data_IF_944084972568
#
_entry.id   IF_944084972568
#
_cell.length_a   1.000
_cell.length_b   1.000
_cell.length_c   1.000
_cell.angle_alpha   90.00
_cell.angle_beta   90.00
_cell.angle_gamma   90.00
#
_symmetry.space_group_name_H-M   'P 1'
#
loop_
_entity.id
_entity.type
_entity.pdbx_description
1 polymer ?
#
# COMPACT_ATOMS: atom_id res chain seq x y z
N UNK A 1 -15.97 10.85 -55.67
CA UNK A 1 -16.08 12.07 -54.03
C UNK A 1 -15.01 11.70 -53.47
N UNK A 2 -13.88 12.27 -53.29
CA UNK A 2 -12.98 12.48 -52.65
C UNK A 2 -13.23 12.77 -50.93
N UNK A 3 -12.91 12.49 -50.06
CA UNK A 3 -12.84 12.57 -48.42
C UNK A 3 -11.39 13.00 -48.10
N UNK A 4 -11.44 14.37 -47.91
CA UNK A 4 -9.67 14.81 -47.79
C UNK A 4 -9.16 14.05 -46.12
N UNK A 5 -8.49 14.09 -46.49
CA UNK A 5 -7.07 14.17 -45.02
C UNK A 5 -7.87 14.71 -44.21
N UNK A 6 -7.81 14.90 -43.04
CA UNK A 6 -7.99 15.40 -41.81
C UNK A 6 -6.41 15.40 -41.21
N UNK A 7 -5.97 16.31 -41.50
CA UNK A 7 -4.49 16.72 -40.71
C UNK A 7 -4.68 16.97 -39.33
N UNK A 8 -4.14 15.53 -38.52
CA UNK A 8 -4.08 16.59 -36.64
C UNK A 8 -2.86 17.02 -36.90
N UNK A 9 -3.27 18.20 -36.41
CA UNK A 9 -1.96 19.10 -36.19
C UNK A 9 -1.69 18.46 -34.94
N UNK A 10 -0.14 17.86 -34.60
CA UNK A 10 0.84 17.53 -33.55
C UNK A 10 1.50 18.81 -32.86
N UNK A 11 0.44 19.87 -31.88
CA UNK A 11 0.69 20.30 -31.09
C UNK A 11 -0.35 20.74 -30.02
N UNK A 12 -0.46 19.81 -28.95
CA UNK A 12 -1.32 19.95 -27.63
C UNK A 12 -0.26 19.77 -26.66
N UNK A 13 0.19 21.25 -26.31
CA UNK A 13 0.94 21.34 -25.46
C UNK A 13 -0.08 21.67 -24.16
N UNK A 14 -0.10 20.43 -23.50
CA UNK A 14 -0.93 20.38 -22.33
C UNK A 14 -0.44 20.93 -20.91
N UNK A 15 -0.78 22.27 -20.48
CA UNK A 15 -0.17 22.05 -19.24
C UNK A 15 -1.09 21.57 -18.60
N UNK A 16 -0.40 20.56 -17.83
CA UNK A 16 -0.82 19.52 -16.87
C UNK A 16 -0.69 20.13 -15.34
N UNK A 17 -1.90 20.14 -15.19
CA UNK A 17 -2.91 21.07 -14.18
C UNK A 17 -2.18 20.47 -13.28
N UNK A 18 -1.32 20.88 -12.17
CA UNK A 18 -0.75 20.36 -11.38
C UNK A 18 -1.90 20.16 -9.96
N UNK A 19 -1.47 19.69 -9.33
CA UNK A 19 -2.86 19.07 -7.84
C UNK A 19 -1.89 19.96 -6.71
N UNK A 20 -3.07 21.06 -6.81
CA UNK A 20 -2.56 21.60 -4.96
C UNK A 20 -2.53 20.62 -3.88
N UNK A 21 -1.91 21.10 -2.88
CA UNK A 21 -2.48 20.29 -1.53
C UNK A 21 -3.94 20.48 -1.03
N UNK A 22 -4.48 20.93 -1.88
CA UNK A 22 -6.12 21.56 -1.54
C UNK A 22 -6.86 20.39 -1.93
N UNK A 23 -6.57 20.09 -3.40
CA UNK A 23 -7.05 19.39 -4.33
C UNK A 23 -6.71 17.93 -3.98
N UNK A 24 -5.52 17.72 -3.85
CA UNK A 24 -5.11 16.19 -2.82
C UNK A 24 -6.17 15.96 -1.65
N UNK A 25 -6.25 17.12 -1.06
CA UNK A 25 -6.95 17.21 0.27
C UNK A 25 -7.99 16.36 0.07
N UNK A 26 -9.05 17.25 -0.99
CA UNK A 26 -10.40 17.08 -1.66
C UNK A 26 -10.19 15.88 -2.08
N UNK A 27 -9.60 15.02 -2.89
CA UNK A 27 -9.96 14.12 -3.53
C UNK A 27 -9.06 13.09 -2.95
N UNK A 28 -9.07 12.73 -1.42
CA UNK A 28 -8.01 11.47 -0.83
C UNK A 28 -8.92 10.31 -0.64
N UNK A 29 -10.30 10.15 -0.89
CA UNK A 29 -11.04 9.30 -0.77
C UNK A 29 -11.08 8.46 -2.38
N UNK A 30 -10.38 8.89 -3.20
CA UNK A 30 -9.73 8.31 -4.45
C UNK A 30 -9.01 7.52 -5.00
N UNK A 31 -8.80 6.59 -3.73
CA UNK A 31 -7.53 5.74 -4.03
C UNK A 31 -8.14 4.60 -5.10
N UNK A 32 -7.07 4.44 -5.88
CA UNK A 32 -7.25 3.82 -7.33
C UNK A 32 -7.33 2.30 -6.67
N UNK A 33 -8.14 1.04 -7.38
CA UNK A 33 -8.37 0.18 -7.06
C UNK A 33 -7.77 -0.85 -8.44
N UNK A 34 -7.06 -1.79 -8.62
CA UNK A 34 -6.59 -2.69 -9.65
C UNK A 34 -7.94 -3.17 -10.72
N UNK A 35 -8.05 -2.59 -11.72
CA UNK A 35 -9.15 -2.62 -12.52
C UNK A 35 -9.30 -4.55 -12.69
N UNK A 36 -8.40 -5.23 -12.87
CA UNK A 36 -8.48 -7.16 -12.73
C UNK A 36 -8.78 -7.38 -11.31
N UNK A 37 -9.10 -6.50 -10.45
CA UNK A 37 -10.05 -7.32 -9.27
C UNK A 37 -10.80 -7.24 -9.25
N UNK A 38 -11.75 -5.29 -9.90
CA UNK A 38 -12.93 -4.98 -10.14
C UNK A 38 -13.91 -6.46 -11.18
N UNK A 39 -12.94 -6.44 -12.32
CA UNK A 39 -13.00 -7.78 -13.35
C UNK A 39 -13.62 -9.58 -12.85
N UNK A 40 -12.70 -9.84 -12.37
CA UNK A 40 -12.53 -10.85 -11.57
C UNK A 40 -13.89 -11.18 -10.21
N UNK A 41 -13.60 -10.21 -9.73
CA UNK A 41 -14.91 -10.19 -8.73
C UNK A 41 -16.12 -10.00 -9.14
N UNK A 42 -16.59 -8.89 -10.27
CA UNK A 42 -17.61 -9.10 -10.81
C UNK A 42 -18.17 -10.51 -11.77
N UNK A 43 -17.34 -10.57 -11.88
CA UNK A 43 -17.31 -12.12 -12.63
C UNK A 43 -17.38 -13.39 -12.02
N UNK A 44 -17.65 -13.23 -10.47
CA UNK A 44 -17.44 -14.09 -9.49
C UNK A 44 -19.09 -14.07 -9.19
N UNK A 45 -19.67 -15.07 -8.66
CA UNK A 45 -21.43 -15.24 -8.45
C UNK A 45 -21.13 -14.72 -7.28
N UNK A 46 -21.97 -13.97 -6.07
CA UNK A 46 -22.14 -14.09 -4.78
C UNK A 46 -22.40 -14.99 -4.30
N UNK A 47 -22.76 -15.97 -4.33
CA UNK A 47 -23.52 -17.10 -4.13
C UNK A 47 -22.46 -18.61 -3.54
N UNK A 48 -21.45 -17.65 -4.73
CA UNK A 48 -20.61 -19.39 -4.60
C UNK A 48 -19.88 -18.97 -3.71
N UNK A 49 -19.25 -20.47 -2.89
CA UNK A 49 -17.93 -20.58 -2.06
C UNK A 49 -17.00 -19.79 -2.07
N UNK A 50 -16.55 -19.72 -3.54
CA UNK A 50 -15.25 -19.00 -4.07
C UNK A 50 -14.70 -17.18 -3.60
N UNK A 51 -16.41 -17.11 -3.63
CA UNK A 51 -16.63 -15.13 -3.65
C UNK A 51 -15.55 -14.73 -2.64
N UNK A 52 -16.29 -15.24 -1.37
CA UNK A 52 -15.33 -15.02 -0.19
C UNK A 52 -13.80 -14.89 -0.24
N UNK A 53 -13.19 -15.82 -0.87
CA UNK A 53 -11.93 -16.13 -0.83
C UNK A 53 -11.27 -15.65 -2.12
N UNK A 54 -12.22 -15.34 -3.37
CA UNK A 54 -11.11 -14.41 -4.45
C UNK A 54 -10.92 -13.09 -3.35
N UNK A 55 -12.46 -12.93 -2.60
CA UNK A 55 -12.02 -11.41 -1.88
C UNK A 55 -11.13 -11.22 -0.91
N UNK A 56 -11.31 -11.98 -0.11
CA UNK A 56 -9.86 -11.88 0.57
C UNK A 56 -8.29 -12.07 -0.42
N UNK A 57 -8.25 -13.00 -1.13
CA UNK A 57 -7.05 -12.61 -2.12
C UNK A 57 -7.01 -11.00 -2.53
N UNK A 58 -7.98 -10.83 -3.24
CA UNK A 58 -8.18 -9.65 -3.65
C UNK A 58 -7.68 -8.63 -3.03
N UNK A 59 -7.83 -8.40 -1.60
CA UNK A 59 -7.84 -7.56 -0.46
C UNK A 59 -6.60 -7.65 -0.03
N UNK A 60 -5.94 -8.31 0.58
CA UNK A 60 -4.46 -8.91 1.06
C UNK A 60 -3.91 -8.21 -0.18
N UNK A 61 -3.43 -7.96 -1.83
CA UNK A 61 -3.33 -7.63 -2.53
C UNK A 61 -3.31 -5.83 -3.21
N UNK A 62 -4.22 -5.43 -2.48
CA UNK A 62 -4.22 -4.32 -3.17
C UNK A 62 -5.64 -3.35 -1.54
N UNK A 63 -4.23 -2.08 -1.50
CA UNK A 63 -4.64 -1.15 -0.28
C UNK A 63 -6.00 -0.66 -0.39
N UNK A 64 -6.83 -0.21 -1.60
CA UNK A 64 -7.73 0.62 -1.77
C UNK A 64 -9.05 -0.50 -1.62
N UNK A 65 -8.77 -1.56 -2.24
CA UNK A 65 -10.12 -2.55 -1.63
C UNK A 65 -9.66 -2.96 0.01
N UNK A 66 -8.81 -3.19 0.53
CA UNK A 66 -8.20 -3.62 1.65
C UNK A 66 -8.85 -2.69 2.60
N UNK A 67 -8.50 -1.37 2.50
CA UNK A 67 -9.18 0.01 3.01
C UNK A 67 -10.44 0.28 3.60
N UNK A 68 -11.32 0.42 1.91
CA UNK A 68 -12.55 0.08 2.41
C UNK A 68 -13.20 -1.14 2.47
N UNK A 69 -12.77 -2.24 2.89
CA UNK A 69 -13.47 -3.11 3.48
C UNK A 69 -13.50 -2.92 4.69
N UNK A 70 -11.99 -2.84 5.72
CA UNK A 70 -11.51 -2.64 7.16
C UNK A 70 -12.52 -1.16 7.29
N UNK A 71 -12.70 -0.45 6.45
CA UNK A 71 -13.77 0.83 6.85
C UNK A 71 -15.52 1.08 6.65
N UNK A 72 -15.81 0.11 5.87
CA UNK A 72 -16.56 -0.57 6.18
C UNK A 72 -17.17 -1.32 7.21
N UNK A 73 -16.49 -2.23 7.81
CA UNK A 73 -16.37 -3.39 8.60
C UNK A 73 -16.65 -2.21 10.21
N UNK A 74 -15.83 -1.32 10.41
CA UNK A 74 -16.15 -0.39 11.48
C UNK A 74 -16.67 0.61 11.07
N UNK A 75 -17.83 1.03 10.14
CA UNK A 75 -18.84 1.82 10.32
C UNK A 75 -19.87 1.86 11.04
N UNK A 76 -20.69 2.96 11.58
CA UNK A 76 -21.81 2.77 12.41
C UNK A 76 -22.81 1.94 11.81
N UNK A 77 -22.89 1.63 11.07
CA UNK A 77 -24.17 0.55 10.15
C UNK A 77 -23.91 -0.34 10.61
N UNK A 78 -22.45 -1.00 11.24
CA UNK A 78 -21.86 -2.57 11.21
C UNK A 78 -21.56 -2.21 13.08
N UNK A 79 -21.26 -1.59 13.34
CA UNK A 79 -21.09 -0.73 14.97
C UNK A 79 -20.24 -2.02 15.65
N UNK A 80 -19.11 -2.74 15.47
CA UNK A 80 -18.29 -3.53 16.16
C UNK A 80 -17.81 -3.42 17.39
N UNK A 81 -18.13 -4.10 18.46
CA UNK A 81 -17.65 -3.81 20.16
C UNK A 81 -16.12 -3.56 20.23
N UNK A 82 -15.16 -4.05 19.06
CA UNK A 82 -13.67 -3.61 19.09
C UNK A 82 -13.79 -3.40 18.01
N UNK A 83 -12.34 -2.25 17.26
CA UNK A 83 -12.25 -1.93 16.04
C UNK A 83 -11.62 -3.50 14.74
N UNK A 84 -11.59 -3.52 13.77
CA UNK A 84 -11.31 -4.55 13.05
C UNK A 84 -10.42 -4.63 12.03
N UNK A 85 -9.05 -4.55 12.44
CA UNK A 85 -8.29 -4.80 11.75
C UNK A 85 -7.92 -5.41 10.23
N UNK A 86 -8.18 -6.95 11.19
CA UNK A 86 -7.39 -7.98 10.03
C UNK A 86 -8.74 -8.24 9.12
N UNK A 87 -8.38 -7.78 7.73
CA UNK A 87 -8.91 -8.40 6.23
C UNK A 87 -9.75 -9.26 6.23
N UNK A 88 -8.95 -10.36 7.25
CA UNK A 88 -10.18 -11.82 6.96
C UNK A 88 -11.61 -11.32 7.53
N UNK A 89 -11.10 -11.48 8.78
CA UNK A 89 -12.21 -10.99 9.94
C UNK A 89 -13.14 -10.04 9.58
N UNK A 90 -12.46 -8.78 8.65
CA UNK A 90 -13.57 -7.61 8.23
C UNK A 90 -14.66 -8.28 6.82
N UNK A 91 -13.90 -9.07 6.04
CA UNK A 91 -14.40 -9.88 5.49
C UNK A 91 -15.69 -11.00 5.67
N UNK A 92 -15.24 -12.17 6.63
CA UNK A 92 -16.42 -12.69 7.02
C UNK A 92 -17.64 -12.30 7.91
N UNK A 93 -17.07 -10.85 8.13
CA UNK A 93 -18.25 -10.15 9.41
C UNK A 93 -19.20 -9.61 8.04
N UNK A 94 -18.47 -8.86 6.97
CA UNK A 94 -19.45 -7.91 6.38
C UNK A 94 -20.14 -9.06 5.07
N UNK A 95 -19.86 -10.19 4.83
CA UNK A 95 -20.45 -11.58 4.07
C UNK A 95 -20.20 -10.69 2.46
N UNK A 96 -20.96 -11.60 1.79
CA UNK A 96 -21.18 -11.91 0.32
C UNK A 96 -21.56 -11.00 -0.40
N UNK A 97 -22.91 -10.31 0.22
CA UNK A 97 -23.89 -9.41 -0.35
C UNK A 97 -22.96 -8.15 0.11
N UNK A 98 -22.86 -7.93 0.64
CA UNK A 98 -22.28 -6.31 1.33
C UNK A 98 -20.56 -6.28 0.27
N UNK A 99 -20.00 -7.26 0.27
CA UNK A 99 -18.83 -6.84 -0.55
C UNK A 99 -19.25 -7.14 -1.66
N UNK A 100 -20.35 -7.04 -2.10
CA UNK A 100 -20.49 -7.43 -3.88
C UNK A 100 -21.13 -5.89 -4.06
N UNK A 101 -21.82 -4.54 -3.14
CA UNK A 101 -22.01 -4.01 -3.27
C UNK A 101 -20.83 -2.89 -3.03
N UNK A 102 -20.00 -2.72 -2.33
CA UNK A 102 -18.79 -2.17 -2.08
C UNK A 102 -17.88 -2.67 -3.67
N UNK A 103 -18.19 -3.98 -4.65
CA UNK A 103 -16.89 -4.31 -5.68
C UNK A 103 -18.11 -3.45 -6.82
N UNK A 104 -19.16 -3.64 -6.71
CA UNK A 104 -19.83 -2.58 -8.06
C UNK A 104 -19.57 -1.28 -7.49
N UNK A 105 -19.57 -0.52 -6.35
CA UNK A 105 -18.78 0.75 -6.60
C UNK A 105 -17.78 1.58 -6.99
N UNK A 106 -16.96 0.41 -7.06
CA UNK A 106 -15.14 0.63 -7.46
C UNK A 106 -15.66 0.76 -8.95
N UNK A 107 -17.08 0.25 -9.90
CA UNK A 107 -17.05 0.45 -11.45
C UNK A 107 -17.23 2.09 -11.84
N UNK A 108 -17.88 3.26 -10.58
CA UNK A 108 -18.00 3.85 -10.79
C UNK A 108 -16.69 5.14 -10.24
N UNK A 109 -15.61 4.54 -9.74
CA UNK A 109 -14.43 5.14 -8.98
C UNK A 109 -13.13 4.77 -10.49
N UNK A 110 -12.08 5.94 -10.65
CA UNK A 110 -11.62 6.08 -11.43
C UNK A 110 -10.48 4.86 -10.80
N UNK A 111 -10.83 3.74 -12.64
CA UNK A 111 -9.62 2.71 -12.63
C UNK A 111 -8.52 2.85 -13.11
N UNK A 112 -7.00 2.92 -12.83
CA UNK A 112 -6.07 3.07 -12.87
C UNK A 112 -5.47 2.12 -13.49
N UNK A 113 -5.29 1.67 -14.85
CA UNK A 113 -4.12 0.61 -14.72
C UNK A 113 -2.62 0.75 -14.60
N UNK A 114 -2.24 0.40 -14.33
CA UNK A 114 -0.72 0.08 -13.65
C UNK A 114 0.43 0.29 -15.07
N UNK A 115 0.76 1.00 -15.61
CA UNK A 115 1.20 1.19 -17.23
C UNK A 115 2.67 0.96 -17.22
N UNK A 116 3.43 1.60 -16.15
CA UNK A 116 5.22 1.49 -15.88
C UNK A 116 5.40 0.56 -14.71
N UNK A 117 6.49 0.30 -15.18
CA UNK A 117 7.33 -0.67 -13.92
C UNK A 117 7.09 0.32 -12.43
N UNK A 118 7.25 1.65 -12.64
CA UNK A 118 7.07 2.29 -11.11
C UNK A 118 5.53 2.08 -10.84
N UNK A 119 4.78 2.12 -11.65
CA UNK A 119 3.44 2.34 -11.40
C UNK A 119 2.73 0.80 -10.25
N UNK A 120 3.45 -0.15 -10.98
CA UNK A 120 3.84 -1.70 -10.45
C UNK A 120 4.46 -1.48 -9.36
N UNK A 121 5.63 -0.70 -8.93
CA UNK A 121 6.28 -0.71 -7.87
C UNK A 121 5.38 0.01 -6.64
N UNK A 122 4.74 0.68 -6.79
CA UNK A 122 3.45 1.09 -5.58
C UNK A 122 2.85 0.05 -4.87
N UNK A 123 2.27 -0.88 -5.78
CA UNK A 123 1.92 -1.83 -5.14
C UNK A 123 2.63 -3.00 -4.47
N UNK A 124 3.74 -3.62 -4.91
CA UNK A 124 4.98 -4.42 -4.91
C UNK A 124 5.34 -3.72 -3.60
N UNK A 125 5.69 -2.37 -3.72
CA UNK A 125 6.14 -2.06 -2.25
C UNK A 125 5.41 -2.47 -0.28
N UNK A 126 4.01 -1.61 -1.20
CA UNK A 126 2.56 -2.09 -0.20
C UNK A 126 2.82 -3.39 0.35
N UNK A 127 3.01 -4.87 -0.72
CA UNK A 127 2.76 -6.06 0.15
C UNK A 127 3.89 -6.34 0.44
N UNK A 128 4.91 -5.95 0.16
CA UNK A 128 6.71 -6.12 0.76
C UNK A 128 5.91 -5.67 2.37
N UNK A 129 6.21 -4.47 2.03
CA UNK A 129 5.41 -4.26 3.73
C UNK A 129 4.66 -4.75 4.16
N UNK A 130 3.74 -5.05 3.71
CA UNK A 130 2.51 -5.91 4.69
C UNK A 130 3.14 -6.78 4.83
N UNK A 131 4.04 -7.77 4.21
CA UNK A 131 4.32 -9.07 4.50
C UNK A 131 5.73 -9.47 5.56
N UNK A 132 6.57 -8.62 5.35
CA UNK A 132 7.49 -8.15 5.96
C UNK A 132 7.28 -8.01 7.22
N UNK A 133 6.20 -6.73 7.66
CA UNK A 133 5.67 -6.26 8.82
C UNK A 133 4.57 -7.73 9.59
N UNK A 134 4.17 -8.43 9.17
CA UNK A 134 3.56 -10.01 9.05
C UNK A 134 4.84 -10.34 10.19
N UNK A 135 5.69 -11.10 9.02
CA UNK A 135 6.59 -12.03 9.55
C UNK A 135 7.49 -11.62 10.48
N UNK A 136 7.86 -10.24 10.78
CA UNK A 136 8.32 -9.76 11.79
C UNK A 136 7.10 -9.82 12.93
N UNK A 137 5.85 -9.60 12.77
CA UNK A 137 5.36 -9.83 14.30
C UNK A 137 5.41 -11.21 14.34
N UNK A 138 5.56 -12.43 13.96
CA UNK A 138 5.30 -13.76 14.09
C UNK A 138 6.87 -14.36 14.43
N UNK A 139 7.56 -13.33 13.98
CA UNK A 139 8.76 -14.26 14.20
C UNK A 139 9.75 -13.47 15.77
N UNK A 140 9.02 -12.13 15.36
CA UNK A 140 10.06 -11.20 16.90
C UNK A 140 9.31 -11.78 17.52
N UNK A 141 9.96 -10.68 18.64
CA UNK A 141 9.36 -10.75 20.10
C UNK A 141 8.38 -9.76 20.85
N UNK A 142 7.73 -8.75 19.40
CA UNK A 142 6.61 -8.18 19.87
C UNK A 142 5.59 -8.98 19.85
N UNK A 143 4.61 -8.51 21.18
CA UNK A 143 2.67 -8.97 21.66
C UNK A 143 1.82 -8.68 20.37
N UNK A 144 2.11 -9.05 19.32
CA UNK A 144 0.94 -7.73 18.60
C UNK A 144 0.33 -8.91 17.50
N UNK A 145 -0.60 -8.03 17.12
CA UNK A 145 -1.28 -9.68 16.13
C UNK A 145 -1.06 -9.44 14.74
N UNK A 146 -0.21 -10.40 14.36
CA UNK A 146 0.89 -10.20 13.36
C UNK A 146 -0.39 -9.89 11.95
N UNK A 147 -1.73 -10.32 11.90
CA UNK A 147 -2.78 -9.54 10.62
C UNK A 147 -2.97 -8.21 11.16
N UNK A 148 -2.94 -7.54 12.07
CA UNK A 148 -3.06 -6.25 11.94
C UNK A 148 -1.19 -5.46 11.85
N UNK A 149 -0.66 -6.33 11.80
CA UNK A 149 0.79 -5.77 11.39
C UNK A 149 0.71 -5.81 9.55
N UNK A 150 0.23 -6.61 9.49
CA UNK A 150 0.09 -6.73 7.74
C UNK A 150 -1.12 -5.59 7.23
N UNK A 151 -2.28 -5.56 7.67
CA UNK A 151 -3.13 -4.53 7.12
C UNK A 151 -2.68 -3.39 7.87
N UNK A 152 -1.81 -2.53 8.56
CA UNK A 152 -0.81 -1.76 8.73
C UNK A 152 -0.03 -1.43 7.57
N UNK A 153 1.05 -2.25 7.19
CA UNK A 153 2.04 -2.60 6.10
C UNK A 153 1.35 -2.16 5.04
N UNK A 154 0.40 -2.89 4.59
CA UNK A 154 -0.54 -2.61 3.07
C UNK A 154 -1.29 -1.18 2.91
N UNK A 155 -1.56 -0.15 4.14
CA UNK A 155 -1.64 0.99 4.23
C UNK A 155 -1.15 1.97 4.11
N UNK A 156 0.37 1.61 5.05
CA UNK A 156 1.35 2.75 5.41
C UNK A 156 1.58 4.05 4.15
N UNK A 157 1.24 3.48 2.78
CA UNK A 157 1.57 3.91 1.61
C UNK A 157 0.48 4.85 0.86
N UNK A 158 -0.98 4.54 1.66
CA UNK A 158 -2.26 4.49 0.60
C UNK A 158 -2.24 6.25 0.41
N UNK A 159 -1.58 7.12 1.06
CA UNK A 159 -1.52 8.33 0.49
C UNK A 159 -0.59 8.63 -1.00
N UNK A 160 0.38 7.64 -1.38
CA UNK A 160 1.21 7.75 -2.42
C UNK A 160 -0.16 7.19 -3.48
N UNK A 161 -0.63 6.65 -3.19
CA UNK A 161 -1.76 5.65 -4.31
C UNK A 161 -2.44 7.01 -4.69
N UNK A 162 -3.10 8.30 -3.53
CA UNK A 162 -3.73 9.62 -3.67
C UNK A 162 -3.21 10.16 -4.62
N UNK A 163 -2.36 10.53 -4.29
CA UNK A 163 -1.06 11.22 -5.27
C UNK A 163 -0.07 10.83 -6.48
N UNK A 164 -0.65 9.37 -6.70
CA UNK A 164 -0.54 8.57 -8.03
C UNK A 164 -2.04 9.04 -8.62
N UNK A 165 -3.08 8.60 -8.17
CA UNK A 165 -4.31 8.92 -8.99
C UNK A 165 -4.62 10.19 -9.04
N UNK A 166 -4.45 11.61 -8.53
CA UNK A 166 -4.22 12.70 -8.87
C UNK A 166 -3.17 13.53 -9.32
N UNK A 167 -1.70 13.25 -9.78
CA UNK A 167 -1.04 13.66 -10.30
C UNK A 167 0.33 12.99 -10.97
N UNK A 168 -0.13 12.01 -11.44
CA UNK A 168 1.04 10.68 -11.89
C UNK A 168 2.40 10.96 -12.63
N UNK A 169 2.80 12.60 -13.23
CA UNK A 169 3.38 12.90 -13.50
C UNK A 169 4.59 13.72 -12.59
N UNK A 170 3.78 14.05 -11.89
CA UNK A 170 4.73 15.10 -10.87
C UNK A 170 5.08 14.03 -9.73
N UNK A 171 4.11 12.77 -9.59
CA UNK A 171 4.65 11.23 -8.43
C UNK A 171 6.31 11.03 -9.35
N UNK A 172 6.06 10.98 -10.36
CA UNK A 172 7.28 11.28 -11.45
C UNK A 172 8.29 11.53 -11.06
N UNK A 173 8.34 12.85 -11.27
CA UNK A 173 9.05 14.24 -10.83
C UNK A 173 9.67 13.99 -9.61
N UNK A 174 8.91 13.57 -8.57
CA UNK A 174 9.47 12.56 -7.15
C UNK A 174 10.68 11.80 -7.33
N UNK A 175 10.10 10.84 -8.10
CA UNK A 175 10.79 9.27 -8.23
C UNK A 175 12.23 9.60 -8.95
N UNK A 176 11.96 10.46 -9.95
CA UNK A 176 12.97 11.20 -11.15
C UNK A 176 14.70 11.69 -9.82
N UNK A 177 14.13 12.18 -8.69
CA UNK A 177 14.74 12.81 -7.95
C UNK A 177 16.08 12.10 -7.07
N UNK A 178 15.70 10.71 -7.18
CA UNK A 178 17.15 9.77 -7.18
C UNK A 178 17.19 9.39 -5.18
N UNK A 179 15.99 9.87 -4.51
CA UNK A 179 16.25 9.36 -3.07
C UNK A 179 16.56 8.07 -2.48
N UNK A 180 17.10 8.07 -1.53
CA UNK A 180 17.62 6.72 -1.41
C UNK A 180 17.18 6.31 0.20
N UNK A 181 16.48 7.09 0.92
CA UNK A 181 15.97 6.25 1.85
C UNK A 181 14.53 6.76 1.99
N UNK A 182 13.45 6.55 2.78
CA UNK A 182 12.07 6.98 3.19
C UNK A 182 12.38 8.32 3.95
N UNK A 183 13.19 8.71 4.73
CA UNK A 183 13.27 9.79 5.27
C UNK A 183 13.65 10.93 3.98
N UNK A 184 14.11 10.53 2.55
CA UNK A 184 14.29 11.61 1.82
C UNK A 184 13.71 11.16 0.90
N UNK A 185 12.42 10.81 0.77
CA UNK A 185 11.25 10.64 -0.20
C UNK A 185 10.29 11.51 0.50
N UNK A 186 9.62 11.44 2.07
CA UNK A 186 9.34 12.64 2.35
C UNK A 186 9.46 14.25 2.03
N UNK A 187 10.97 14.32 2.14
CA UNK A 187 11.16 15.89 2.17
C UNK A 187 11.33 16.26 0.51
N UNK A 188 11.49 14.91 -0.55
CA UNK A 188 11.15 15.12 -1.71
C UNK A 188 9.93 15.54 -2.15
N UNK A 189 8.74 15.14 -1.76
CA UNK A 189 7.35 14.59 -1.80
C UNK A 189 6.81 16.49 -1.39
N UNK A 190 7.25 16.52 0.27
CA UNK A 190 6.98 17.71 0.64
C UNK A 190 7.47 18.87 -0.06
N UNK A 191 8.30 19.13 -0.81
CA UNK A 191 8.97 20.41 -1.83
C UNK A 191 8.20 20.45 -2.78
N UNK A 192 8.02 19.33 -3.50
CA UNK A 192 7.65 19.20 -4.89
C UNK A 192 5.77 19.33 -4.06
N UNK A 193 4.66 18.50 -3.27
CA UNK A 193 3.24 18.49 -3.59
C UNK A 193 3.12 19.27 -2.87
N UNK A 194 3.91 19.71 -1.51
CA UNK A 194 3.51 20.71 -0.47
C UNK A 194 2.97 19.75 0.86
N UNK A 195 2.89 18.13 0.81
CA UNK A 195 2.49 17.48 1.38
C UNK A 195 3.15 16.28 1.27
N UNK A 196 3.34 15.02 2.44
CA UNK A 196 3.77 13.81 2.01
C UNK A 196 2.55 12.72 2.26
N UNK A 197 3.27 11.59 1.64
CA UNK A 197 2.34 10.04 2.02
C UNK A 197 1.79 9.99 2.75
N UNK A 198 2.76 10.27 3.98
CA UNK A 198 1.99 9.79 5.46
C UNK A 198 1.19 10.35 6.06
N UNK A 199 1.15 11.96 5.63
CA UNK A 199 0.68 12.72 6.32
C UNK A 199 -1.28 12.43 5.64
N UNK A 200 -0.62 12.37 4.12
CA UNK A 200 -1.88 12.26 3.06
C UNK A 200 -2.46 11.03 3.19
N UNK A 201 -1.93 10.14 3.70
CA UNK A 201 -2.43 8.56 4.30
C UNK A 201 -2.90 8.13 5.41
N UNK A 202 -3.13 8.87 6.09
CA UNK A 202 -3.26 9.58 7.66
C UNK A 202 -4.86 10.19 7.21
N UNK A 203 -5.07 11.06 6.69
CA UNK A 203 -5.97 12.19 6.34
C UNK A 203 -7.25 10.90 5.71
N UNK A 204 -6.69 9.68 4.85
CA UNK A 204 -7.23 8.61 3.76
C UNK A 204 -8.05 7.66 4.83
N UNK A 205 -6.78 7.50 5.91
CA UNK A 205 -7.36 6.45 7.23
C UNK A 205 -8.47 6.83 7.96
N UNK A 206 -8.41 8.42 8.61
CA UNK A 206 -9.21 9.19 9.40
C UNK A 206 -10.39 8.76 8.77
N UNK A 207 -11.11 8.77 6.66
CA UNK A 207 -12.08 9.28 6.54
C UNK A 207 -12.51 7.97 6.58
N UNK A 208 -11.92 7.32 6.74
CA UNK A 208 -12.11 5.81 6.46
C UNK A 208 -12.49 4.86 7.73
N UNK A 209 -12.27 5.78 8.78
CA UNK A 209 -12.76 5.34 10.06
C UNK A 209 -11.73 4.34 10.75
N UNK A 210 -10.69 4.46 10.70
CA UNK A 210 -9.26 3.43 10.70
C UNK A 210 -9.50 4.21 11.80
N UNK A 211 -8.79 3.10 13.21
CA UNK A 211 -8.69 3.39 14.76
C UNK A 211 -7.48 4.79 14.68
N UNK A 212 -7.37 5.38 15.39
CA UNK A 212 -6.81 6.72 15.96
C UNK A 212 -5.54 6.67 16.01
N UNK A 213 -5.57 4.92 16.91
CA UNK A 213 -3.84 4.74 16.84
C UNK A 213 -2.94 4.17 15.45
N UNK A 214 -3.62 3.33 14.70
CA UNK A 214 -3.39 3.54 13.38
C UNK A 214 -3.45 4.62 12.49
N UNK A 215 -4.12 5.19 12.70
CA UNK A 215 -3.85 6.84 11.84
C UNK A 215 -2.78 7.31 12.62
N UNK A 216 -2.59 6.90 13.80
CA UNK A 216 -1.10 7.74 14.05
C UNK A 216 0.34 6.91 13.61
N UNK A 217 0.19 5.52 13.19
CA UNK A 217 1.03 4.82 12.55
C UNK A 217 1.23 5.10 11.15
N UNK A 218 0.47 5.19 10.53
CA UNK A 218 0.53 5.39 9.41
C UNK A 218 1.51 7.02 9.24
N UNK A 219 0.61 8.13 9.87
CA UNK A 219 1.29 9.78 9.74
C UNK A 219 2.79 9.74 10.14
N UNK A 220 2.94 8.74 11.25
CA UNK A 220 4.24 8.79 11.73
C UNK A 220 5.48 7.77 11.22
N UNK A 221 5.12 6.91 10.39
CA UNK A 221 6.19 5.81 10.16
C UNK A 221 7.78 6.10 9.74
N UNK A 222 7.56 7.68 8.89
CA UNK A 222 8.66 8.32 8.58
C UNK A 222 9.69 8.85 9.90
N UNK A 223 9.01 9.07 11.25
CA UNK A 223 9.51 9.43 12.03
C UNK A 223 9.99 8.68 13.56
N UNK A 224 11.47 8.25 13.50
CA UNK A 224 12.07 6.83 14.21
C UNK A 224 11.95 7.42 15.53
N UNK A 225 11.27 8.00 16.25
CA UNK A 225 11.46 8.17 17.72
C UNK A 225 9.72 8.44 18.07
N UNK A 226 8.94 8.68 17.18
CA UNK A 226 6.87 8.78 17.43
C UNK A 226 7.18 7.99 18.21
N UNK A 227 7.48 6.59 18.20
CA UNK A 227 6.88 5.56 19.24
C UNK A 227 6.83 5.79 20.76
N UNK A 228 7.71 7.13 21.04
CA UNK A 228 7.45 7.56 22.49
C UNK A 228 6.37 8.54 22.68
N UNK A 229 5.27 8.20 21.70
CA UNK A 229 3.91 9.33 22.18
C UNK A 229 2.81 8.34 22.02
N UNK A 230 2.82 6.85 21.84
CA UNK A 230 1.97 5.96 21.74
C UNK A 230 2.42 4.83 22.90
N UNK A 231 0.94 4.44 22.95
CA UNK A 231 0.88 2.84 23.69
C UNK A 231 1.72 1.58 23.40
N UNK A 232 2.45 0.50 24.41
CA UNK A 232 3.32 -0.44 24.00
C UNK A 232 2.49 -0.97 23.10
N UNK A 233 1.35 -1.36 22.77
CA UNK A 233 1.03 -2.00 21.40
C UNK A 233 1.33 -1.15 20.16
N UNK A 234 1.06 0.08 19.96
CA UNK A 234 0.87 0.99 18.89
C UNK A 234 2.42 0.89 18.85
N UNK A 235 3.43 1.13 19.61
CA UNK A 235 4.77 1.23 19.88
C UNK A 235 5.47 0.15 19.00
N UNK A 236 4.79 -1.60 19.11
CA UNK A 236 5.54 -2.36 18.47
C UNK A 236 4.89 -2.50 16.74
N UNK A 237 3.76 -2.07 16.63
CA UNK A 237 3.03 -1.98 15.12
C UNK A 237 3.77 -0.72 14.94
N UNK A 238 3.78 0.59 14.77
CA UNK A 238 4.74 1.36 14.70
C UNK A 238 6.34 0.84 14.17
N UNK A 239 7.03 0.61 14.99
CA UNK A 239 8.48 -0.17 14.50
C UNK A 239 8.51 -1.13 14.22
N UNK A 240 7.49 -2.33 14.10
CA UNK A 240 7.44 -3.37 12.75
C UNK A 240 7.49 -2.42 11.89
N UNK A 241 6.45 -1.56 11.23
CA UNK A 241 6.17 -1.27 9.94
C UNK A 241 7.48 0.04 9.69
N UNK A 242 8.04 0.63 10.31
CA UNK A 242 9.44 1.36 10.15
C UNK A 242 10.42 0.61 9.63
N UNK A 243 10.45 -0.68 10.41
CA UNK A 243 11.52 -1.58 9.80
C UNK A 243 11.32 -2.05 8.07
N UNK A 244 10.17 -2.59 8.15
CA UNK A 244 9.56 -3.27 7.04
C UNK A 244 9.58 -2.58 6.03
N UNK A 245 9.50 -1.14 5.90
CA UNK A 245 9.52 0.06 5.09
C UNK A 245 10.37 0.28 4.56
N UNK A 246 11.67 0.44 5.95
CA UNK A 246 13.25 0.35 5.31
C UNK A 246 13.70 -0.61 4.44
N UNK A 247 13.41 -1.15 4.89
CA UNK A 247 14.15 -3.25 4.17
C UNK A 247 13.41 -2.93 2.80
N UNK A 248 11.98 -2.85 2.83
CA UNK A 248 11.45 -2.94 1.14
C UNK A 248 12.05 -1.85 0.30
N UNK A 249 11.90 -0.70 0.58
CA UNK A 249 12.86 0.52 0.36
C UNK A 249 14.04 -0.19 -0.26
N UNK A 250 15.16 -0.57 0.36
CA UNK A 250 16.50 -1.34 0.46
C UNK A 250 16.49 -2.37 -0.63
N UNK A 251 15.58 -3.25 -0.59
CA UNK A 251 14.94 -4.58 -1.31
C UNK A 251 14.58 -3.44 -3.09
N UNK A 252 14.08 -2.44 -3.18
CA UNK A 252 14.05 -2.12 -4.44
C UNK A 252 14.59 -1.24 -4.83
N UNK A 253 15.48 -0.83 -4.41
CA UNK A 253 16.50 0.18 -4.80
C UNK A 253 17.76 -0.78 -5.01
N UNK A 254 18.21 -2.18 -3.92
CA UNK A 254 18.95 -3.84 -4.55
C UNK A 254 18.50 -4.12 -5.93
N UNK A 255 17.16 -4.12 -6.68
CA UNK A 255 16.90 -5.01 -7.83
C UNK A 255 17.34 -4.12 -8.59
N UNK A 256 17.17 -2.51 -8.67
CA UNK A 256 17.48 -1.75 -9.80
C UNK A 256 19.28 -1.73 -10.29
N UNK A 257 20.11 -2.40 -8.97
CA UNK A 257 21.50 -2.42 -8.99
C UNK A 257 21.84 -3.86 -9.72
N UNK A 258 20.98 -5.17 -9.79
CA UNK A 258 20.83 -6.22 -10.05
C UNK A 258 20.70 -7.44 -9.20
N UNK A 259 20.52 -8.70 -9.56
CA UNK A 259 19.69 -9.94 -8.18
C UNK A 259 20.74 -10.27 -7.23
N UNK A 260 20.39 -9.95 -5.86
CA UNK A 260 21.58 -9.95 -5.08
C UNK A 260 21.23 -11.48 -4.69
N UNK A 261 22.36 -12.20 -3.78
CA UNK A 261 21.69 -13.06 -3.15
C UNK A 261 21.47 -12.86 -2.38
N UNK A 262 20.67 -14.27 -1.32
CA UNK A 262 19.89 -14.02 -0.35
C UNK A 262 20.67 -13.74 0.99
N UNK A 263 22.06 -14.39 0.80
CA UNK A 263 22.76 -13.72 1.94
C UNK A 263 23.50 -12.29 1.66
N UNK A 264 23.29 -11.57 0.64
CA UNK A 264 23.34 -10.32 0.74
C UNK A 264 22.69 -9.49 1.02
N UNK A 265 21.54 -9.98 1.02
CA UNK A 265 19.69 -9.09 1.02
C UNK A 265 19.96 -9.58 2.74
N UNK A 266 19.97 -10.98 3.54
CA UNK A 266 20.06 -10.97 5.00
C UNK A 266 21.05 -10.03 5.41
N UNK A 267 22.16 -9.69 5.03
CA UNK A 267 23.37 -8.77 5.65
C UNK A 267 22.82 -7.58 5.17
N UNK A 268 22.27 -7.20 4.15
CA UNK A 268 21.90 -6.03 3.86
C UNK A 268 20.40 -5.71 5.09
N UNK A 269 19.93 -6.33 5.62
CA UNK A 269 19.00 -6.20 6.44
C UNK A 269 19.08 -5.89 7.51
N UNK A 270 20.06 -6.80 8.17
CA UNK A 270 21.06 -7.26 9.45
C UNK A 270 21.33 -5.78 9.76
N UNK A 271 22.53 -4.99 8.57
CA UNK A 271 22.84 -4.00 8.87
C UNK A 271 22.47 -2.07 8.79
N UNK A 272 20.71 -2.84 8.34
CA UNK A 272 20.03 -1.61 8.49
C UNK A 272 18.91 -1.78 9.42
N UNK A 273 19.19 -2.58 10.68
CA UNK A 273 18.27 -2.66 11.52
C UNK A 273 17.90 -0.93 12.41
N UNK A 274 17.13 -0.94 12.27
CA UNK A 274 16.57 0.56 13.48
C UNK A 274 16.92 0.39 14.34
N UNK A 275 17.90 0.96 15.57
CA UNK A 275 17.97 0.87 16.72
C UNK A 275 17.10 0.30 17.25
N UNK A 276 16.00 1.43 17.68
CA UNK A 276 14.45 1.20 18.48
C UNK A 276 13.67 -0.23 18.08
N UNK A 277 13.87 -0.68 16.83
CA UNK A 277 13.37 -2.11 16.39
C UNK A 277 13.99 -3.29 16.66
N UNK A 278 15.45 -3.42 17.28
CA UNK A 278 16.21 -4.23 17.56
C UNK A 278 15.18 -5.28 18.77
N UNK A 279 14.76 -4.59 19.87
CA UNK A 279 14.17 -5.84 20.70
C UNK A 279 13.23 -6.61 19.94
N UNK A 280 12.39 -5.86 19.13
CA UNK A 280 11.37 -6.61 18.66
C UNK A 280 11.42 -7.59 17.59
N UNK A 281 12.71 -7.19 16.99
CA UNK A 281 13.33 -8.32 15.78
C UNK A 281 13.64 -9.23 16.49
N UNK A 282 14.39 -9.57 17.79
CA UNK A 282 15.05 -10.89 18.26
C UNK A 282 16.76 -11.06 17.40
N UNK A 283 17.27 -12.04 18.03
CA UNK A 283 18.41 -12.34 17.15
C UNK A 283 17.59 -13.29 15.79
N UNK A 284 17.56 -13.08 14.76
CA UNK A 284 16.88 -13.93 14.01
C UNK A 284 17.52 -13.95 12.53
N UNK A 285 18.07 -14.44 12.21
CA UNK A 285 18.08 -14.84 10.21
C UNK A 285 17.17 -14.43 9.83
N UNK A 286 17.05 -13.31 8.95
CA UNK A 286 15.94 -12.50 8.27
C UNK A 286 15.41 -13.71 6.90
N UNK A 287 16.41 -14.61 6.62
CA UNK A 287 15.74 -14.86 5.40
C UNK A 287 14.97 -15.70 5.04
N UNK A 288 13.71 -16.19 6.05
CA UNK A 288 12.44 -16.48 6.15
C UNK A 288 11.36 -15.28 5.57
N UNK A 289 11.50 -14.25 6.21
CA UNK A 289 11.17 -12.98 6.02
C UNK A 289 11.42 -12.53 4.39
N UNK A 290 12.77 -12.76 4.19
CA UNK A 290 13.23 -12.12 2.43
C UNK A 290 12.44 -12.84 1.76
N UNK A 291 12.26 -14.17 2.07
CA UNK A 291 11.65 -15.38 1.02
C UNK A 291 9.92 -15.12 0.93
N UNK A 292 9.27 -14.92 2.30
CA UNK A 292 8.07 -14.80 2.31
C UNK A 292 8.08 -14.00 1.60
N UNK A 293 8.49 -12.35 1.99
CA UNK A 293 7.96 -11.45 1.03
C UNK A 293 8.63 -11.47 -0.63
N UNK A 294 9.40 -12.10 -1.37
CA UNK A 294 10.21 -12.75 -2.42
C UNK A 294 8.62 -13.55 -3.39
N UNK A 295 8.30 -14.65 -2.51
CA UNK A 295 6.83 -15.04 -2.56
C UNK A 295 5.53 -14.69 -2.85
N UNK A 296 5.50 -13.45 -1.94
CA UNK A 296 4.37 -12.82 -2.31
C UNK A 296 4.46 -11.69 -2.96
N UNK A 297 5.45 -11.04 -3.64
CA UNK A 297 5.55 -9.86 -4.48
C UNK A 297 5.34 -10.62 -5.44
N UNK A 298 6.15 -11.53 -5.62
CA UNK A 298 5.93 -12.93 -7.43
C UNK A 298 4.62 -13.22 -7.59
N UNK A 299 3.63 -13.54 -6.19
CA UNK A 299 2.32 -14.13 -6.23
C UNK A 299 1.34 -12.50 -6.69
N UNK A 300 1.22 -11.93 -6.16
CA UNK A 300 1.16 -10.75 -6.39
C UNK A 300 1.13 -10.73 -8.15
N UNK A 301 1.98 -10.09 -8.01
CA UNK A 301 2.61 -9.81 -9.81
C UNK A 301 1.39 -10.89 -10.72
N UNK A 302 1.25 -11.98 -10.48
CA UNK A 302 0.26 -13.29 -11.14
C UNK A 302 -0.36 -12.51 -10.82
N UNK A 303 -1.53 -12.61 -9.74
CA UNK A 303 -2.82 -12.59 -8.92
C UNK A 303 -3.17 -11.04 -10.01
N UNK A 304 -2.82 -10.50 -10.08
CA UNK A 304 -3.16 -9.04 -10.62
C UNK A 304 -2.30 -8.66 -12.26
N UNK A 305 -1.96 -9.60 -12.95
CA UNK A 305 -1.63 -9.60 -13.85
C UNK A 305 -0.44 -8.88 -14.51
N UNK A 306 0.15 -8.09 -13.33
CA UNK A 306 0.79 -7.28 -13.72
C UNK A 306 2.48 -7.91 -14.47
N UNK A 307 2.49 -8.40 -14.90
CA UNK A 307 3.79 -9.33 -15.91
C UNK A 307 3.49 -8.13 -16.81
N UNK A 308 4.47 -7.23 -16.70
CA UNK A 308 5.20 -6.54 -18.00
C UNK A 308 5.33 -7.34 -19.29
N UNK A 309 4.56 -7.08 -20.19
CA UNK A 309 4.82 -7.68 -21.50
C UNK A 309 6.36 -6.70 -21.56
N UNK A 310 6.96 -7.70 -21.95
CA UNK A 310 8.68 -7.25 -22.18
C UNK A 310 8.28 -7.53 -23.86
N UNK A 311 8.16 -6.38 -24.35
CA UNK A 311 8.43 -6.35 -26.03
C UNK A 311 10.00 -6.12 -25.91
#
# INVERSE_FOLDING_TARGET
>A
MNFGNINISTTDTTITKRATREELLAHVEAVPTLPIIVTEILGTSTTSPEFLTRIREFARNDPGLAGRIIALANSAAYAPVTDILDINTAVVRLGSRILSEIVRAFTVLRVFVPSTPAHCALWSHAIQVATMARMIAIEGHAQVNPEVCYAVGLLHDVGRLVMFANDPARLREVDDEGWRSPAELVNVERAIFGIDHAELGAVVCERWGVPGDIVFVIRKHHEPDAWQYVSSETRDVLRIVQQADLWSVKLMLSQAGGPESMDGLARQFESSIIPESKAILGPKDFRDIISQTLVATGAQRRVLGLQLRVE
#
